data_IF_120470267835
#
_entry.id   IF_120470267835
#
_cell.length_a   1.000
_cell.length_b   1.000
_cell.length_c   1.000
_cell.angle_alpha   90.00
_cell.angle_beta   90.00
_cell.angle_gamma   90.00
#
_symmetry.space_group_name_H-M   'P 1'
#
loop_
_entity.id
_entity.type
_entity.pdbx_description
1 polymer ?
#
# COMPACT_ATOMS: atom_id res chain seq x y z
N UNK A 1 60.02 4.14 -24.92
CA UNK A 1 58.49 4.48 -24.67
C UNK A 1 58.04 3.59 -23.94
N UNK A 2 58.16 4.01 -22.56
CA UNK A 2 57.90 2.58 -21.09
C UNK A 2 56.38 2.21 -21.21
N UNK A 3 56.28 0.95 -21.48
CA UNK A 3 55.38 0.40 -21.08
C UNK A 3 55.15 -0.17 -19.53
N UNK A 4 54.71 0.76 -18.53
CA UNK A 4 54.29 0.25 -17.01
C UNK A 4 52.84 -0.26 -17.53
N UNK A 5 52.99 -1.64 -16.98
CA UNK A 5 51.86 -2.35 -16.56
C UNK A 5 51.24 -2.20 -15.45
N UNK A 6 49.88 -1.76 -15.46
CA UNK A 6 49.04 -1.47 -14.00
C UNK A 6 48.96 -3.20 -13.85
N UNK A 7 48.37 -3.80 -13.14
CA UNK A 7 48.44 -5.07 -12.78
C UNK A 7 47.69 -5.56 -12.31
N UNK A 8 45.89 -4.70 -13.39
CA UNK A 8 44.98 -5.03 -13.09
C UNK A 8 43.82 -4.85 -14.36
N UNK A 9 44.04 -6.20 -15.22
CA UNK A 9 43.20 -5.86 -16.36
C UNK A 9 42.26 -5.50 -16.75
N UNK A 10 41.52 -4.39 -16.11
CA UNK A 10 39.80 -3.90 -15.66
C UNK A 10 39.58 -3.02 -17.12
N UNK A 11 38.89 -2.85 -17.53
CA UNK A 11 38.47 -1.87 -18.84
C UNK A 11 38.11 -0.53 -18.03
N UNK A 12 38.42 0.76 -18.39
CA UNK A 12 37.87 2.07 -17.98
C UNK A 12 36.63 2.44 -18.15
N UNK A 13 36.01 1.79 -18.07
CA UNK A 13 33.86 1.92 -18.30
C UNK A 13 34.09 1.37 -16.97
N UNK A 14 34.58 0.48 -15.84
CA UNK A 14 34.40 0.15 -15.11
C UNK A 14 34.80 1.00 -13.63
N UNK A 15 35.34 1.99 -13.89
CA UNK A 15 35.89 2.55 -12.99
C UNK A 15 34.90 3.96 -12.54
N UNK A 16 35.06 3.73 -11.26
CA UNK A 16 33.64 4.46 -10.59
C UNK A 16 34.52 6.00 -10.44
N UNK A 17 33.68 7.17 -10.62
CA UNK A 17 34.23 8.48 -10.80
C UNK A 17 34.41 8.66 -9.56
N UNK A 18 35.82 8.81 -9.30
CA UNK A 18 36.41 9.32 -7.73
C UNK A 18 35.99 10.89 -7.24
N UNK A 19 35.88 10.82 -5.90
CA UNK A 19 35.27 11.71 -4.84
C UNK A 19 35.36 12.91 -4.79
N UNK A 20 34.50 13.70 -4.49
CA UNK A 20 35.21 15.11 -4.53
C UNK A 20 33.45 15.63 -3.65
N UNK A 21 33.76 16.03 -2.28
CA UNK A 21 33.64 16.48 -1.33
C UNK A 21 32.47 17.66 -1.35
N UNK A 22 31.37 17.78 -0.92
CA UNK A 22 30.70 18.70 0.63
C UNK A 22 29.63 17.52 1.05
N UNK A 23 29.08 18.04 2.30
CA UNK A 23 28.39 16.78 3.14
C UNK A 23 26.94 17.34 2.68
N UNK A 24 26.55 17.01 1.64
CA UNK A 24 25.27 16.92 0.69
C UNK A 24 24.86 15.67 0.23
N UNK A 25 25.18 14.64 0.30
CA UNK A 25 25.47 13.15 -0.22
C UNK A 25 24.74 12.25 0.92
N UNK A 26 24.37 12.39 2.30
CA UNK A 26 23.71 11.46 2.68
C UNK A 26 22.34 10.75 2.16
N UNK A 27 21.32 11.06 1.29
CA UNK A 27 20.22 10.45 0.74
C UNK A 27 20.49 10.38 -0.11
N UNK A 28 20.70 10.48 -1.54
CA UNK A 28 21.11 10.54 -3.04
C UNK A 28 20.81 9.06 -3.43
N UNK A 29 21.04 8.54 -4.76
CA UNK A 29 21.44 7.26 -4.72
C UNK A 29 22.09 7.33 -5.84
N UNK A 30 23.08 6.38 -5.41
CA UNK A 30 24.51 6.63 -6.94
C UNK A 30 24.04 6.18 -7.72
N UNK A 31 22.69 5.84 -8.51
CA UNK A 31 22.46 5.53 -9.25
C UNK A 31 21.58 6.19 -10.02
N UNK A 32 22.00 7.40 -11.17
CA UNK A 32 20.71 8.16 -11.88
C UNK A 32 19.44 8.00 -12.37
N UNK A 33 19.22 7.17 -12.42
CA UNK A 33 18.13 6.01 -12.90
C UNK A 33 16.93 6.30 -11.56
N UNK A 34 17.58 5.70 -10.26
CA UNK A 34 16.95 6.01 -9.34
C UNK A 34 16.53 7.06 -8.62
N UNK A 35 17.54 8.41 -8.95
CA UNK A 35 17.41 9.61 -8.41
C UNK A 35 16.33 10.43 -9.51
N UNK A 36 16.05 9.64 -10.68
CA UNK A 36 15.08 10.54 -11.00
C UNK A 36 13.62 9.81 -10.76
N UNK A 37 13.76 9.11 -10.76
CA UNK A 37 12.25 8.35 -10.38
C UNK A 37 11.82 8.27 -8.94
N UNK A 38 12.35 8.81 -7.85
CA UNK A 38 12.38 8.81 -6.66
C UNK A 38 12.82 10.46 -5.58
N UNK A 39 11.73 11.56 -6.18
CA UNK A 39 12.23 12.81 -5.57
C UNK A 39 12.57 12.47 -3.97
N UNK A 40 14.21 13.04 -3.31
CA UNK A 40 14.58 12.94 -2.00
C UNK A 40 13.82 13.51 -0.91
N UNK A 41 12.91 14.43 -1.64
CA UNK A 41 12.09 15.40 -0.42
C UNK A 41 10.48 14.72 -0.39
N UNK A 42 10.22 14.99 0.95
CA UNK A 42 8.63 14.61 0.92
C UNK A 42 8.38 16.22 0.94
N UNK A 43 6.57 16.13 0.34
CA UNK A 43 5.69 17.44 0.13
C UNK A 43 5.05 17.08 1.18
N UNK A 44 4.77 17.54 2.30
CA UNK A 44 4.17 17.73 3.50
C UNK A 44 2.71 17.94 2.98
N UNK A 45 2.77 18.95 1.89
CA UNK A 45 1.63 19.87 1.41
C UNK A 45 0.27 19.08 1.04
N UNK A 46 0.98 17.42 0.33
CA UNK A 46 0.08 17.00 -0.09
C UNK A 46 -0.65 15.91 0.81
N UNK A 47 -2.20 16.19 0.51
CA UNK A 47 -3.30 14.99 1.37
C UNK A 47 -3.18 13.38 1.24
N UNK A 48 -2.94 13.31 2.63
CA UNK A 48 -3.10 11.46 2.40
C UNK A 48 -4.03 11.10 2.67
N UNK A 49 -5.02 11.56 3.89
CA UNK A 49 -6.18 10.83 4.19
C UNK A 49 -7.66 11.77 3.44
N UNK A 50 -7.67 11.44 2.04
CA UNK A 50 -9.02 11.85 1.50
C UNK A 50 -10.18 11.16 1.54
N UNK A 51 -11.46 11.21 0.91
CA UNK A 51 -13.03 10.47 1.26
C UNK A 51 -12.12 9.69 0.23
N UNK A 52 -11.68 9.74 -1.40
CA UNK A 52 -11.44 8.77 -2.03
C UNK A 52 -10.48 7.20 -1.49
N UNK A 53 -9.41 8.25 -0.86
CA UNK A 53 -8.61 6.54 0.05
C UNK A 53 -9.70 5.64 1.12
N UNK A 54 -10.40 6.58 1.92
CA UNK A 54 -11.34 5.77 2.61
C UNK A 54 -12.19 4.51 2.00
N UNK A 55 -12.80 5.21 1.09
CA UNK A 55 -14.07 4.34 0.06
C UNK A 55 -13.10 3.56 -0.27
N UNK A 56 -12.13 3.81 -1.15
CA UNK A 56 -11.36 2.68 -1.89
C UNK A 56 -10.25 1.75 -1.14
N UNK A 57 -9.97 2.31 -0.47
CA UNK A 57 -9.25 1.21 0.78
C UNK A 57 -10.04 0.46 1.55
N UNK A 58 -11.42 0.55 2.24
CA UNK A 58 -12.38 0.13 2.94
C UNK A 58 -12.89 -1.41 1.90
N UNK A 59 -13.04 -0.80 0.87
CA UNK A 59 -13.66 -1.31 -0.09
C UNK A 59 -12.61 -2.67 -0.50
N UNK A 60 -11.40 -2.39 -0.86
CA UNK A 60 -10.38 -3.31 -1.04
C UNK A 60 -10.24 -3.50 0.35
N UNK A 61 -9.83 -3.35 1.35
CA UNK A 61 -9.58 -4.42 2.41
C UNK A 61 -10.80 -5.45 2.75
N UNK A 62 -12.03 -4.91 2.65
CA UNK A 62 -12.90 -5.62 3.10
C UNK A 62 -13.23 -6.88 1.58
N UNK A 63 -12.85 -6.40 0.36
CA UNK A 63 -13.55 -7.05 -0.96
C UNK A 63 -11.88 -8.11 -0.73
N UNK A 64 -10.84 -8.37 -0.59
CA UNK A 64 -9.93 -8.99 -0.24
C UNK A 64 -9.65 -9.76 0.59
N UNK A 65 -10.18 -9.47 2.09
CA UNK A 65 -10.42 -10.50 3.33
C UNK A 65 -11.54 -11.14 2.81
N UNK A 66 -12.94 -11.14 2.43
CA UNK A 66 -13.95 -11.78 1.56
C UNK A 66 -13.28 -12.80 0.91
N UNK A 67 -12.60 -12.70 -0.24
CA UNK A 67 -12.11 -13.17 -1.40
C UNK A 67 -11.22 -13.90 -0.61
N UNK A 68 -10.26 -14.06 -0.11
CA UNK A 68 -8.84 -14.75 0.73
C UNK A 68 -10.35 -15.49 1.22
N UNK A 69 -11.11 -15.82 2.20
CA UNK A 69 -11.43 -16.40 3.61
C UNK A 69 -12.76 -17.11 2.70
N UNK A 70 -13.30 -16.77 1.56
CA UNK A 70 -14.04 -17.59 0.82
C UNK A 70 -13.53 -18.56 -0.23
N UNK A 71 -12.00 -18.60 -0.44
CA UNK A 71 -11.21 -19.64 -1.16
C UNK A 71 -10.28 -20.17 -0.24
N UNK A 72 -10.05 -19.74 1.08
CA UNK A 72 -9.68 -20.88 2.39
C UNK A 72 -10.49 -21.64 2.37
N UNK A 73 -12.01 -21.81 2.06
CA UNK A 73 -13.08 -23.02 2.61
C UNK A 73 -12.79 -23.56 1.61
N UNK A 74 -12.37 -23.15 0.22
CA UNK A 74 -12.33 -24.60 -0.67
C UNK A 74 -11.57 -25.56 -0.63
N UNK A 75 -11.43 -27.02 -1.32
CA UNK A 75 -10.65 -27.85 -1.47
C UNK A 75 -9.13 -27.58 -1.60
N UNK A 76 -9.45 -26.73 -2.93
CA UNK A 76 -8.48 -26.20 -3.34
C UNK A 76 -8.32 -24.63 -2.85
N UNK A 77 -7.59 -24.29 -1.96
CA UNK A 77 -7.39 -23.00 -1.23
C UNK A 77 -6.40 -22.52 -2.69
N UNK A 78 -7.30 -20.84 -3.56
CA UNK A 78 -6.58 -19.78 -3.94
C UNK A 78 -6.49 -18.80 -3.06
N UNK A 79 -5.44 -18.61 -3.26
CA UNK A 79 -4.91 -16.60 -2.41
C UNK A 79 -4.67 -15.69 -3.13
N UNK A 80 -5.34 -14.41 -3.28
CA UNK A 80 -5.26 -13.50 -4.04
C UNK A 80 -4.36 -12.56 -3.40
N UNK A 81 -3.10 -11.96 -3.56
CA UNK A 81 -2.24 -11.46 -3.34
C UNK A 81 -2.77 -9.63 -3.24
N UNK A 82 -2.32 -8.78 -2.57
CA UNK A 82 -2.76 -7.73 -2.05
C UNK A 82 -1.88 -7.00 -3.20
N UNK A 83 -1.06 -7.31 -4.23
CA UNK A 83 -0.42 -6.64 -5.23
C UNK A 83 -1.49 -6.97 -6.58
N UNK A 84 -2.54 -7.52 -6.24
CA UNK A 84 -3.68 -7.74 -7.64
C UNK A 84 -4.19 -6.13 -7.26
N UNK A 85 -4.77 -6.20 -5.94
CA UNK A 85 -5.49 -4.90 -5.60
C UNK A 85 -4.66 -3.24 -5.79
N UNK A 86 -3.60 -3.50 -5.42
CA UNK A 86 -2.26 -2.05 -5.97
C UNK A 86 -2.39 -2.07 -7.66
N UNK A 87 -2.30 -2.71 -8.34
CA UNK A 87 -2.81 -2.23 -9.53
C UNK A 87 -3.65 -1.91 -10.03
N UNK A 88 -5.08 -1.92 -9.82
CA UNK A 88 -6.50 -1.88 -9.94
C UNK A 88 -6.84 -1.07 -9.11
N UNK A 89 -6.27 -0.49 -8.30
CA UNK A 89 -6.34 0.75 -7.61
C UNK A 89 -5.71 2.17 -8.40
N UNK A 90 -4.81 1.95 -8.69
CA UNK A 90 -4.57 2.96 -9.98
C UNK A 90 -5.27 3.95 -10.97
N UNK A 91 -5.78 2.80 -11.51
CA UNK A 91 -6.70 3.40 -12.50
C UNK A 91 -7.85 3.78 -11.78
N UNK A 92 -8.37 2.84 -10.84
CA UNK A 92 -9.76 3.53 -10.45
C UNK A 92 -9.39 4.63 -9.25
N UNK A 93 -8.14 4.96 -8.62
CA UNK A 93 -8.65 6.26 -8.18
C UNK A 93 -8.10 7.47 -9.03
N UNK A 94 -7.61 7.01 -10.15
CA UNK A 94 -7.50 8.31 -11.32
C UNK A 94 -9.20 8.49 -12.05
N UNK A 95 -9.66 7.27 -12.07
CA UNK A 95 -10.96 7.45 -12.41
C UNK A 95 -12.19 8.23 -11.52
N UNK A 96 -12.10 7.81 -9.64
CA UNK A 96 -13.09 8.61 -9.13
C UNK A 96 -12.36 10.09 -8.79
N UNK A 97 -10.86 10.29 -9.42
CA UNK A 97 -10.20 11.42 -9.44
C UNK A 97 -11.56 12.26 -10.69
N UNK A 98 -10.78 11.86 -11.61
CA UNK A 98 -11.88 12.28 -12.70
C UNK A 98 -13.30 12.61 -12.59
N UNK A 99 -13.92 11.69 -11.95
CA UNK A 99 -15.53 11.82 -12.14
C UNK A 99 -15.90 12.40 -10.55
N UNK A 100 -15.30 12.97 -9.65
CA UNK A 100 -15.75 13.16 -8.37
C UNK A 100 -15.34 15.07 -8.55
N UNK A 101 -16.60 15.62 -8.31
CA UNK A 101 -16.79 17.07 -8.29
C UNK A 101 -15.95 18.06 -7.04
N UNK A 102 -15.18 18.75 -7.63
CA UNK A 102 -14.64 19.63 -7.37
C UNK A 102 -15.04 20.52 -6.54
N UNK A 103 -16.35 20.90 -6.74
CA UNK A 103 -16.82 21.44 -5.57
C UNK A 103 -16.83 21.30 -4.00
N UNK A 104 -16.28 22.35 -3.12
CA UNK A 104 -16.09 21.82 -1.86
C UNK A 104 -17.74 22.13 -0.97
N UNK A 105 -17.96 20.35 -0.74
CA UNK A 105 -19.60 20.69 -0.11
C UNK A 105 -18.80 21.47 1.17
N UNK A 106 -19.58 22.61 1.79
CA UNK A 106 -20.42 22.55 3.17
C UNK A 106 -21.40 21.87 3.83
N UNK A 107 -20.67 21.71 4.36
CA UNK A 107 -21.62 20.34 5.93
C UNK A 107 -23.33 21.30 5.69
N UNK A 108 -24.09 21.06 5.61
CA UNK A 108 -25.50 21.61 6.17
C UNK A 108 -25.33 21.84 7.69
N UNK A 109 -25.16 23.01 8.07
CA UNK A 109 -24.80 23.31 9.84
C UNK A 109 -23.83 23.80 10.34
N UNK A 110 -22.96 24.09 9.29
CA UNK A 110 -21.21 24.16 9.65
C UNK A 110 -20.62 24.74 8.55
N UNK A 111 -19.72 26.01 9.14
CA UNK A 111 -19.38 26.69 8.34
C UNK A 111 -17.69 25.97 7.87
N UNK A 112 -18.02 24.95 7.94
CA UNK A 112 -17.05 23.92 7.40
C UNK A 112 -16.89 23.50 5.62
N UNK A 113 -16.17 23.99 5.16
CA UNK A 113 -16.23 23.25 3.64
C UNK A 113 -15.43 22.39 3.14
N UNK A 114 -15.33 20.79 3.33
CA UNK A 114 -14.29 20.15 2.83
C UNK A 114 -14.76 20.30 1.34
N UNK A 115 -13.46 20.02 0.45
CA UNK A 115 -13.16 19.44 -0.92
C UNK A 115 -13.27 17.98 -0.66
N UNK A 116 -13.90 17.10 -1.16
CA UNK A 116 -13.94 15.78 -1.36
C UNK A 116 -13.08 15.32 -2.69
N UNK A 117 -12.53 16.59 -3.56
CA UNK A 117 -11.60 16.19 -4.65
C UNK A 117 -10.56 17.05 -4.78
N UNK A 118 -9.10 17.71 -3.17
CA UNK A 118 -8.57 18.43 -3.31
C UNK A 118 -7.34 18.60 -4.11
N UNK A 119 -7.23 17.67 -5.39
CA UNK A 119 -6.37 17.18 -6.45
C UNK A 119 -6.03 16.28 -7.32
N UNK A 120 -5.51 16.07 -7.82
CA UNK A 120 -4.91 14.78 -8.96
C UNK A 120 -4.55 13.79 -7.54
N UNK A 121 -4.59 12.52 -8.26
CA UNK A 121 -4.73 11.27 -7.61
C UNK A 121 -2.58 11.49 -6.98
N UNK A 122 -2.72 11.32 -5.57
CA UNK A 122 -1.39 11.27 -5.53
C UNK A 122 -0.69 10.05 -4.66
N UNK A 123 0.91 9.66 -5.07
CA UNK A 123 1.49 8.80 -4.37
C UNK A 123 1.08 8.30 -3.07
N UNK A 124 0.57 9.43 -2.44
CA UNK A 124 0.51 8.79 -1.01
C UNK A 124 -0.76 8.17 -0.74
N UNK A 125 -1.87 8.87 -1.57
CA UNK A 125 -3.29 8.24 -1.66
C UNK A 125 -3.20 6.77 -1.85
N UNK A 126 -2.20 6.31 -3.10
CA UNK A 126 -1.81 5.05 -4.05
C UNK A 126 -1.20 3.90 -2.92
N UNK A 127 -0.60 4.70 -2.03
CA UNK A 127 0.45 3.87 -0.69
C UNK A 127 -0.73 3.64 0.03
N UNK A 128 -1.19 4.82 1.19
CA UNK A 128 -2.24 4.51 1.59
C UNK A 128 -3.51 3.15 1.24
N UNK A 129 -4.47 3.55 0.48
CA UNK A 129 -4.79 2.39 0.03
C UNK A 129 -4.18 1.34 -0.33
N UNK A 130 -3.24 1.06 -0.64
CA UNK A 130 -2.23 -0.58 -0.75
C UNK A 130 -1.89 -1.24 0.71
N UNK A 131 -1.87 -0.02 1.65
CA UNK A 131 -1.73 -0.50 3.01
C UNK A 131 -2.91 -1.28 3.25
N UNK A 132 -4.50 -0.63 2.98
CA UNK A 132 -5.51 -1.22 3.33
C UNK A 132 -5.66 -2.65 2.87
N UNK A 133 -5.08 -2.45 1.62
CA UNK A 133 -5.61 -3.71 0.81
C UNK A 133 -4.34 -4.73 1.48
N UNK A 134 -3.51 -4.20 1.64
CA UNK A 134 -2.38 -5.59 2.43
C UNK A 134 -2.82 -6.11 3.87
N UNK A 135 -3.66 -5.49 4.29
CA UNK A 135 -4.60 -5.80 5.95
C UNK A 135 -5.42 -6.92 5.52
N UNK A 136 -5.99 -6.71 4.87
CA UNK A 136 -7.15 -7.24 4.09
C UNK A 136 -6.58 -8.52 3.68
N UNK A 137 -5.30 -8.71 2.97
CA UNK A 137 -5.02 -9.68 2.49
C UNK A 137 -4.69 -11.04 3.30
N UNK A 138 -4.29 -10.26 4.83
CA UNK A 138 -3.73 -11.86 5.78
C UNK A 138 -5.13 -12.76 6.55
N UNK A 139 -5.50 -13.56 6.30
CA UNK A 139 -6.55 -14.46 7.39
C UNK A 139 -6.28 -14.37 8.71
N UNK A 140 -7.41 -14.31 9.64
CA UNK A 140 -7.22 -14.02 11.52
C UNK A 140 -7.24 -15.38 11.50
N UNK A 141 -6.18 -16.16 12.70
CA UNK A 141 -6.07 -17.10 13.07
C UNK A 141 -7.28 -17.43 13.52
N UNK A 142 -7.63 -16.82 14.43
CA UNK A 142 -8.90 -17.15 15.42
C UNK A 142 -10.04 -17.91 14.77
N UNK A 143 -10.25 -17.64 13.42
CA UNK A 143 -11.39 -18.67 11.97
C UNK A 143 -11.54 -19.57 12.09
N UNK A 144 -9.91 -19.88 12.11
CA UNK A 144 -9.67 -21.50 12.16
C UNK A 144 -10.20 -22.26 13.20
N UNK A 145 -9.89 -21.99 14.61
CA UNK A 145 -10.47 -21.84 15.40
C UNK A 145 -11.95 -21.80 15.68
N UNK A 146 -12.54 -20.90 15.63
CA UNK A 146 -14.34 -20.43 15.33
C UNK A 146 -14.43 -21.69 14.25
N UNK A 147 -14.36 -21.98 13.55
CA UNK A 147 -14.79 -22.78 12.19
C UNK A 147 -14.23 -24.21 13.05
N UNK A 148 -13.75 -24.74 13.58
CA UNK A 148 -13.31 -26.45 14.02
C UNK A 148 -14.58 -26.29 15.39
N UNK A 149 -14.97 -25.14 15.88
CA UNK A 149 -15.76 -25.51 16.97
C UNK A 149 -17.30 -25.48 16.64
N UNK A 150 -17.33 -24.77 15.71
CA UNK A 150 -18.68 -24.71 14.61
C UNK A 150 -19.14 -26.12 13.95
N UNK A 151 -18.14 -26.66 13.37
CA UNK A 151 -17.78 -27.35 12.22
C UNK A 151 -17.89 -28.95 13.20
N UNK A 152 -17.28 -29.21 13.89
CA UNK A 152 -16.44 -30.75 14.67
C UNK A 152 -17.66 -31.23 15.84
N UNK A 153 -17.62 -29.40 16.84
CA UNK A 153 -17.77 -29.84 18.15
C UNK A 153 -19.15 -29.22 18.12
N UNK A 154 -19.67 -28.56 17.14
CA UNK A 154 -21.24 -28.55 17.01
C UNK A 154 -22.00 -27.33 18.04
N UNK A 155 -20.70 -26.32 18.97
CA UNK A 155 -21.33 -25.88 20.31
C UNK A 155 -21.33 -24.18 20.18
N UNK A 156 -22.21 -23.60 20.32
CA UNK A 156 -23.05 -22.36 20.05
C UNK A 156 -21.59 -21.29 21.13
N UNK A 157 -21.33 -20.67 20.09
CA UNK A 157 -20.33 -19.77 20.26
C UNK A 157 -20.98 -18.10 20.31
N UNK A 158 -20.81 -17.30 21.55
CA UNK A 158 -21.44 -16.09 21.20
C UNK A 158 -20.79 -15.50 20.43
N UNK A 159 -21.01 -14.05 19.32
CA UNK A 159 -20.23 -13.72 18.35
C UNK A 159 -19.59 -12.41 19.16
N UNK A 160 -20.08 -12.32 20.34
CA UNK A 160 -18.90 -11.19 21.29
C UNK A 160 -17.93 -11.84 21.42
N UNK A 161 -18.23 -13.48 22.05
CA UNK A 161 -16.41 -14.31 22.13
C UNK A 161 -15.82 -14.22 21.14
N UNK A 162 -16.32 -14.80 20.01
CA UNK A 162 -15.63 -15.15 18.25
C UNK A 162 -14.55 -13.75 18.07
N UNK A 163 -15.28 -12.53 18.26
CA UNK A 163 -15.16 -11.46 18.22
C UNK A 163 -13.69 -11.02 18.77
N UNK A 164 -14.03 -10.85 20.72
CA UNK A 164 -13.06 -11.00 21.36
C UNK A 164 -11.64 -11.98 21.12
N UNK A 165 -11.60 -12.61 21.24
CA UNK A 165 -10.84 -14.05 20.56
C UNK A 165 -10.24 -13.48 19.08
N UNK A 166 -10.62 -13.24 18.26
CA UNK A 166 -10.74 -12.70 16.83
C UNK A 166 -9.46 -11.62 17.10
N UNK A 167 -10.14 -10.53 17.70
CA UNK A 167 -8.82 -9.65 17.90
C UNK A 167 -7.60 -10.00 18.36
N UNK A 168 -7.46 -10.41 19.86
CA UNK A 168 -6.42 -10.58 20.50
C UNK A 168 -5.57 -11.98 19.60
N UNK A 169 -6.08 -12.43 18.59
CA UNK A 169 -5.23 -13.17 18.22
C UNK A 169 -4.32 -12.33 16.84
N UNK A 170 -4.58 -10.83 16.37
CA UNK A 170 -4.30 -10.46 15.06
C UNK A 170 -3.03 -9.44 15.84
#
# INVERSE_FOLDING_TARGET
METTDDANGVPASCQLPKKLDHYDEVNDSPIEQVRLTVPITDDPTLSCLTFRTWVLGLISCSLLAFVNQFFGYRQNALYVSSLSAQIVVLPLGNLMAATLPKKALQLPGTKWSFSLNPGPFNLKEHVLITIFANTGSNSVYALGIITIIKAFYVRPISPVAALMLSQTTQ
#
